data_IF_452486643188
#
_entry.id   IF_452486643188
#
_cell.length_a   1.000
_cell.length_b   1.000
_cell.length_c   1.000
_cell.angle_alpha   90.00
_cell.angle_beta   90.00
_cell.angle_gamma   90.00
#
_symmetry.space_group_name_H-M   'P 1'
#
loop_
_entity.id
_entity.type
_entity.pdbx_description
1 polymer ?
#
# COMPACT_ATOMS: atom_id res chain seq x y z
N UNK A 1 18.44 -10.92 16.70
CA UNK A 1 18.68 -10.25 15.54
C UNK A 1 18.31 -9.40 14.88
N UNK A 2 19.08 -8.42 14.29
CA UNK A 2 19.11 -7.35 13.51
C UNK A 2 19.46 -6.15 14.37
N UNK A 3 20.77 -5.13 14.01
CA UNK A 3 21.47 -4.16 14.86
C UNK A 3 20.25 -2.67 14.40
N UNK A 4 20.86 -1.90 15.31
CA UNK A 4 20.39 -0.45 15.62
C UNK A 4 20.42 0.32 13.94
N UNK A 5 21.65 -0.16 12.97
CA UNK A 5 21.80 0.12 11.51
C UNK A 5 20.38 -0.25 11.00
N UNK A 6 19.28 -1.16 10.98
CA UNK A 6 18.42 -2.29 10.31
C UNK A 6 18.00 -1.99 10.56
N UNK A 7 16.70 -1.17 11.39
CA UNK A 7 15.73 -1.06 11.51
C UNK A 7 15.01 -0.14 10.16
N UNK A 8 14.91 -0.71 9.45
CA UNK A 8 14.05 -0.19 8.22
C UNK A 8 12.57 -0.46 8.08
N UNK A 9 11.98 0.31 8.67
CA UNK A 9 10.30 0.62 9.33
C UNK A 9 9.80 -0.30 8.72
N UNK A 10 9.46 -1.49 9.37
CA UNK A 10 8.46 -2.68 9.26
C UNK A 10 6.95 -2.13 8.50
N UNK A 11 6.57 -1.37 7.24
CA UNK A 11 5.72 -1.03 6.76
C UNK A 11 4.34 -2.40 7.05
N UNK A 12 4.70 -3.79 7.03
CA UNK A 12 4.40 -4.62 7.20
C UNK A 12 3.91 -5.89 8.42
N UNK A 13 3.25 -5.88 8.81
CA UNK A 13 3.37 -7.01 9.88
C UNK A 13 3.83 -8.11 9.17
N UNK A 14 5.16 -8.64 9.41
CA UNK A 14 5.36 -10.26 8.94
C UNK A 14 4.51 -11.33 9.82
N UNK A 15 3.13 -11.43 9.24
CA UNK A 15 2.28 -12.33 9.55
C UNK A 15 0.69 -11.82 8.82
N UNK A 16 0.35 -12.87 8.23
CA UNK A 16 -1.13 -12.58 7.17
C UNK A 16 -1.81 -12.43 7.97
N UNK A 17 -2.13 -13.04 9.03
CA UNK A 17 -3.21 -12.74 10.09
C UNK A 17 -3.88 -11.48 10.58
N UNK A 18 -2.21 -11.25 11.22
CA UNK A 18 -2.43 -10.21 11.69
C UNK A 18 -2.71 -8.91 10.49
N UNK A 19 -2.24 -9.01 9.33
CA UNK A 19 -2.40 -8.22 8.16
C UNK A 19 -3.94 -8.40 8.48
N UNK A 20 -4.71 -8.98 7.85
CA UNK A 20 -5.64 -9.51 7.77
C UNK A 20 -6.68 -9.18 8.59
N UNK A 21 -6.30 -9.03 9.89
CA UNK A 21 -6.93 -8.26 10.89
C UNK A 21 -6.84 -6.79 10.63
N UNK A 22 -6.08 -5.99 10.90
CA UNK A 22 -5.40 -5.01 10.38
C UNK A 22 -6.36 -4.06 8.74
N UNK A 23 -5.85 -4.48 8.51
CA UNK A 23 -6.33 -4.13 6.72
C UNK A 23 -8.01 -4.18 6.99
N UNK A 24 -8.87 -5.51 7.24
CA UNK A 24 -9.64 -5.77 6.80
C UNK A 24 -11.08 -5.49 8.19
N UNK A 25 -10.00 -5.91 8.94
CA UNK A 25 -10.83 -5.74 10.64
C UNK A 25 -11.36 -7.49 11.19
N UNK A 26 -12.07 -7.11 11.95
CA UNK A 26 -12.65 -8.48 12.68
C UNK A 26 -13.88 -8.88 11.23
N UNK A 27 -14.37 -8.54 10.33
CA UNK A 27 -15.02 -8.50 9.80
C UNK A 27 -14.44 -9.76 8.46
N UNK A 28 -13.21 -9.64 8.16
CA UNK A 28 -12.25 -9.79 7.07
C UNK A 28 -11.74 -10.82 7.81
N UNK A 29 -11.26 -10.80 8.91
CA UNK A 29 -10.27 -12.46 9.84
C UNK A 29 -11.71 -13.08 9.88
N UNK A 30 -12.69 -13.01 10.29
CA UNK A 30 -14.13 -13.84 10.49
C UNK A 30 -14.18 -14.64 8.76
N UNK A 31 -14.47 -13.49 7.94
CA UNK A 31 -14.59 -14.27 6.44
C UNK A 31 -13.83 -14.88 6.00
N UNK A 32 -12.43 -14.69 6.50
CA UNK A 32 -11.03 -15.83 5.73
C UNK A 32 -11.01 -16.89 6.57
N UNK A 33 -11.34 -17.04 7.99
CA UNK A 33 -11.08 -18.46 8.69
C UNK A 33 -12.63 -19.34 8.44
N UNK A 34 -13.93 -18.83 8.15
CA UNK A 34 -15.01 -19.54 7.38
C UNK A 34 -14.86 -19.82 6.36
N UNK A 35 -14.18 -18.97 5.14
CA UNK A 35 -13.57 -20.03 4.16
C UNK A 35 -12.43 -20.84 4.30
N UNK A 36 -11.48 -20.42 5.39
CA UNK A 36 -10.33 -21.70 4.95
C UNK A 36 -11.57 -22.86 6.16
N UNK A 37 -12.03 -22.53 6.93
CA UNK A 37 -12.48 -23.98 7.88
C UNK A 37 -13.58 -24.32 6.63
N UNK A 38 -14.40 -24.12 5.84
CA UNK A 38 -15.13 -25.23 4.91
C UNK A 38 -14.17 -25.33 3.79
N UNK A 39 -13.42 -25.06 3.57
CA UNK A 39 -12.36 -25.96 2.52
C UNK A 39 -11.93 -26.97 3.45
N UNK A 40 -11.43 -26.70 4.29
CA UNK A 40 -10.22 -27.78 5.14
C UNK A 40 -11.43 -29.12 5.38
N UNK A 41 -12.95 -28.66 5.63
CA UNK A 41 -13.89 -29.65 6.10
C UNK A 41 -14.48 -30.40 5.13
N UNK A 42 -14.17 -29.67 3.51
CA UNK A 42 -14.23 -30.46 2.71
C UNK A 42 -13.67 -31.48 2.36
N UNK A 43 -12.34 -30.96 2.60
CA UNK A 43 -10.89 -31.44 2.53
C UNK A 43 -11.07 -32.85 3.32
N UNK A 44 -11.35 -32.79 4.26
CA UNK A 44 -11.53 -33.74 5.48
C UNK A 44 -12.71 -35.18 5.01
N UNK A 45 -13.68 -34.35 4.23
CA UNK A 45 -14.63 -35.41 4.40
C UNK A 45 -14.61 -36.04 2.93
N UNK A 46 -13.38 -35.47 2.13
CA UNK A 46 -12.86 -36.43 0.56
C UNK A 46 -11.96 -36.99 0.88
N UNK A 47 -11.30 -36.90 1.81
CA UNK A 47 -10.20 -37.37 2.70
C UNK A 47 -10.64 -38.91 3.16
N UNK A 48 -12.19 -38.66 3.91
CA UNK A 48 -12.77 -39.88 4.96
C UNK A 48 -13.38 -40.74 3.37
N UNK A 49 -13.91 -40.78 2.77
CA UNK A 49 -14.77 -40.96 1.67
C UNK A 49 -13.58 -41.70 0.37
N UNK A 50 -12.70 -40.90 0.30
CA UNK A 50 -11.70 -41.35 -0.97
C UNK A 50 -10.36 -42.53 -0.10
N UNK A 51 -9.92 -42.59 0.75
CA UNK A 51 -8.78 -42.71 1.64
C UNK A 51 -9.13 -44.45 2.42
N UNK A 52 -9.94 -44.29 3.31
CA UNK A 52 -9.78 -45.12 4.46
C UNK A 52 -10.22 -46.45 4.25
N UNK A 53 -11.72 -46.53 3.24
CA UNK A 53 -12.66 -47.41 3.09
C UNK A 53 -12.41 -48.02 1.52
N UNK A 54 -11.27 -47.46 0.95
CA UNK A 54 -10.90 -47.77 -0.40
C UNK A 54 -9.21 -48.80 -0.32
N UNK A 55 -8.81 -48.04 0.81
CA UNK A 55 -7.19 -48.60 0.91
C UNK A 55 -7.36 -50.01 1.65
N UNK A 56 -8.34 -49.92 2.70
CA UNK A 56 -8.40 -51.65 3.45
C UNK A 56 -9.22 -52.52 3.10
N UNK A 57 -10.02 -52.35 1.14
CA UNK A 57 -10.33 -53.06 0.75
C UNK A 57 -9.75 -53.50 -0.67
N UNK A 58 -8.46 -52.84 -1.36
CA UNK A 58 -7.93 -53.10 -2.44
C UNK A 58 -6.62 -53.21 -2.47
N UNK A 59 -5.83 -52.74 -1.83
CA UNK A 59 -4.27 -53.00 -2.15
C UNK A 59 -3.74 -52.56 -3.10
N UNK A 60 -4.47 -51.42 -4.01
CA UNK A 60 -4.23 -51.03 -5.40
C UNK A 60 -4.14 -49.73 -5.54
N UNK A 61 -3.08 -48.88 -6.47
CA UNK A 61 -2.68 -47.86 -6.08
C UNK A 61 -3.65 -46.68 -5.77
N UNK A 62 -3.21 -45.61 -4.74
CA UNK A 62 -3.82 -44.55 -4.25
C UNK A 62 -4.65 -43.36 -5.72
N UNK A 63 -5.88 -43.12 -5.61
CA UNK A 63 -6.94 -42.79 -6.47
C UNK A 63 -5.79 -41.36 -7.01
N UNK A 64 -5.69 -40.65 -7.78
CA UNK A 64 -5.09 -39.71 -8.17
C UNK A 64 -6.12 -38.10 -7.45
N UNK A 65 -7.22 -38.30 -7.44
CA UNK A 65 -8.14 -37.58 -6.36
C UNK A 65 -7.48 -37.25 -5.04
N UNK A 66 -7.09 -38.33 -4.41
CA UNK A 66 -6.69 -38.35 -2.98
C UNK A 66 -5.30 -38.30 -2.54
N UNK A 67 -4.50 -38.26 -3.88
CA UNK A 67 -3.17 -38.14 -4.06
C UNK A 67 -3.25 -36.43 -3.99
N UNK A 68 -4.02 -35.78 -5.00
CA UNK A 68 -4.15 -34.57 -5.07
C UNK A 68 -4.74 -34.13 -3.66
N UNK A 69 -5.52 -34.22 -3.66
CA UNK A 69 -6.49 -34.05 -1.71
C UNK A 69 -5.14 -33.80 -0.99
N UNK A 70 -4.57 -35.67 -0.71
CA UNK A 70 -3.66 -34.83 0.17
C UNK A 70 -2.30 -34.08 -0.24
N UNK A 71 -1.82 -33.77 -1.17
CA UNK A 71 -0.88 -32.81 -1.89
C UNK A 71 -1.41 -31.42 -1.20
N UNK A 72 -2.90 -31.21 -1.67
CA UNK A 72 -3.25 -29.67 -1.60
C UNK A 72 -3.64 -29.58 0.55
N UNK A 73 -4.17 -30.84 1.19
CA UNK A 73 -3.74 -30.29 2.43
C UNK A 73 -2.09 -29.83 2.92
N UNK A 74 -1.35 -31.08 2.53
CA UNK A 74 -0.08 -30.85 2.65
C UNK A 74 0.05 -29.15 2.59
N UNK A 75 -0.01 -28.43 1.42
CA UNK A 75 0.15 -27.30 0.57
C UNK A 75 -0.76 -26.08 1.26
N UNK A 76 -1.71 -26.44 1.86
CA UNK A 76 -2.51 -25.26 3.11
C UNK A 76 -1.88 -25.58 4.20
N UNK A 77 -1.38 -26.44 4.52
CA UNK A 77 -0.75 -26.87 6.02
C UNK A 77 0.49 -26.01 5.66
N UNK A 78 1.26 -26.44 5.08
CA UNK A 78 2.73 -25.55 4.83
C UNK A 78 1.99 -23.77 4.92
N UNK A 79 1.18 -23.34 4.05
CA UNK A 79 1.01 -22.05 4.11
C UNK A 79 0.66 -21.43 5.53
N UNK A 80 -0.35 -22.54 5.94
CA UNK A 80 -0.97 -21.79 7.23
C UNK A 80 0.29 -21.73 8.42
N UNK A 81 1.09 -22.42 8.39
CA UNK A 81 2.29 -22.16 9.12
C UNK A 81 2.92 -21.38 8.88
N UNK A 82 3.60 -21.28 7.62
CA UNK A 82 4.46 -20.02 7.34
C UNK A 82 4.21 -18.55 7.26
N UNK A 83 2.41 -18.29 6.66
CA UNK A 83 1.96 -17.38 7.32
C UNK A 83 2.01 -16.44 8.70
N UNK A 84 1.99 -17.29 9.48
CA UNK A 84 2.36 -16.53 10.78
C UNK A 84 3.65 -16.20 11.07
N UNK A 85 4.89 -16.19 10.10
CA UNK A 85 5.90 -15.58 9.79
C UNK A 85 6.72 -14.24 8.78
N UNK A 86 5.34 -14.80 8.19
CA UNK A 86 5.20 -14.17 6.73
C UNK A 86 4.43 -13.66 5.90
N UNK A 87 4.35 -12.65 5.00
CA UNK A 87 3.19 -11.90 4.32
C UNK A 87 2.96 -12.59 3.06
N UNK A 88 2.62 -14.19 2.90
CA UNK A 88 2.98 -15.12 1.48
C UNK A 88 1.82 -14.71 0.70
N UNK A 89 0.94 -14.51 1.38
CA UNK A 89 -0.49 -14.05 0.96
C UNK A 89 -0.42 -12.53 0.48
N UNK A 90 0.67 -11.58 0.28
CA UNK A 90 0.54 -10.48 -0.69
C UNK A 90 1.36 -10.64 -1.89
N UNK A 91 2.17 -11.85 -1.71
CA UNK A 91 2.80 -12.08 -3.30
C UNK A 91 1.34 -12.67 -4.43
N UNK A 92 1.37 -12.10 -5.35
CA UNK A 92 0.40 -12.77 -6.29
C UNK A 92 0.39 -13.83 -7.20
N UNK A 93 1.71 -14.46 -6.95
CA UNK A 93 2.23 -15.94 -7.19
C UNK A 93 1.32 -17.32 -6.52
N UNK A 94 1.93 -16.94 -5.31
CA UNK A 94 1.43 -17.68 -4.15
C UNK A 94 -0.44 -17.43 -4.11
N UNK A 95 -0.61 -16.60 -4.01
CA UNK A 95 -2.83 -16.29 -3.99
C UNK A 95 -2.85 -17.11 -4.85
N UNK A 96 -2.34 -16.60 -6.17
CA UNK A 96 -2.76 -17.63 -7.26
C UNK A 96 -2.96 -19.15 -7.44
N UNK A 97 -1.35 -19.70 -6.46
CA UNK A 97 -1.35 -21.26 -6.31
C UNK A 97 -2.42 -21.79 -5.41
N UNK A 98 -2.49 -20.86 -4.43
CA UNK A 98 -3.64 -20.97 -3.02
C UNK A 98 -5.23 -21.34 -3.59
N UNK A 99 -5.15 -20.81 -4.77
CA UNK A 99 -6.75 -20.26 -4.98
C UNK A 99 -6.99 -21.69 -5.78
N UNK A 100 -5.94 -22.28 -6.66
CA UNK A 100 -5.89 -23.13 -7.51
C UNK A 100 -5.89 -24.47 -6.34
N UNK A 101 -5.38 -24.43 -5.05
CA UNK A 101 -5.20 -25.72 -3.93
C UNK A 101 -6.87 -25.74 -3.54
N UNK A 102 -7.15 -24.21 -3.02
CA UNK A 102 -9.08 -24.43 -2.63
C UNK A 102 -9.48 -25.03 -3.59
N UNK A 103 -9.41 -24.81 -4.89
CA UNK A 103 -10.24 -25.07 -6.07
C UNK A 103 -10.22 -26.79 -5.83
N UNK A 104 -9.05 -27.64 -5.66
CA UNK A 104 -8.77 -29.19 -5.43
C UNK A 104 -9.84 -29.61 -4.42
N UNK A 105 -10.18 -28.27 -3.40
CA UNK A 105 -10.67 -28.88 -1.84
C UNK A 105 -12.25 -28.62 -2.46
N UNK A 106 -12.57 -27.58 -3.36
CA UNK A 106 -14.24 -27.22 -3.61
C UNK A 106 -14.63 -28.71 -4.83
N UNK A 107 -14.06 -28.82 -5.55
CA UNK A 107 -14.44 -30.44 -6.14
C UNK A 107 -13.37 -31.31 -6.25
N UNK A 108 -13.44 -32.14 -5.16
CA UNK A 108 -12.22 -33.60 -4.65
C UNK A 108 -12.41 -34.43 -5.67
N UNK A 109 -13.64 -34.32 -6.60
CA UNK A 109 -13.77 -35.73 -7.54
C UNK A 109 -15.00 -36.43 -7.11
N UNK A 110 -16.07 -35.92 -7.14
CA UNK A 110 -17.54 -36.58 -6.86
C UNK A 110 -17.86 -37.08 -8.25
N UNK A 111 -18.29 -38.68 -7.90
CA UNK A 111 -19.10 -38.88 -9.42
C UNK A 111 -20.39 -38.54 -9.81
N UNK A 112 -20.13 -38.04 -10.97
CA UNK A 112 -21.45 -37.10 -11.66
C UNK A 112 -22.09 -37.89 -12.06
N UNK A 113 -22.33 -39.87 -11.39
CA UNK A 113 -23.35 -40.15 -11.81
C UNK A 113 -24.47 -40.34 -10.55
N UNK A 114 -24.19 -40.08 -9.47
CA UNK A 114 -24.94 -40.01 -8.17
C UNK A 114 -25.90 -38.79 -7.75
N UNK A 115 -25.77 -37.34 -8.65
CA UNK A 115 -26.20 -36.40 -8.47
C UNK A 115 -27.11 -35.87 -9.85
N UNK A 116 -27.83 -37.04 -10.18
CA UNK A 116 -28.53 -36.45 -11.62
C UNK A 116 -29.83 -36.97 -11.10
N UNK A 117 -30.67 -36.15 -9.48
CA UNK A 117 -31.86 -36.60 -9.18
C UNK A 117 -31.65 -35.32 -7.83
N UNK A 118 -32.17 -34.20 -8.11
CA UNK A 118 -32.82 -33.00 -7.44
C UNK A 118 -32.09 -31.71 -7.76
N UNK A 119 -32.54 -30.91 -9.16
CA UNK A 119 -32.03 -29.74 -8.94
C UNK A 119 -32.98 -29.18 -8.94
N UNK A 120 -32.92 -28.47 -7.39
CA UNK A 120 -33.83 -26.84 -7.52
C UNK A 120 -33.17 -25.88 -8.00
N UNK A 121 -33.53 -25.11 -9.16
CA UNK A 121 -33.06 -24.09 -10.21
C UNK A 121 -32.73 -23.14 -9.32
N UNK A 122 -32.92 -22.70 -8.40
CA UNK A 122 -32.91 -21.72 -7.36
C UNK A 122 -31.11 -21.56 -6.63
N UNK A 123 -30.49 -22.87 -6.65
CA UNK A 123 -28.95 -22.92 -6.05
C UNK A 123 -28.21 -22.99 -7.11
N UNK A 124 -28.41 -22.67 -8.39
CA UNK A 124 -27.62 -22.68 -9.50
C UNK A 124 -27.36 -21.25 -9.89
N UNK A 125 -28.02 -20.37 -9.51
CA UNK A 125 -27.89 -18.97 -9.66
C UNK A 125 -26.95 -18.65 -8.19
N UNK A 126 -27.08 -18.96 -7.22
CA UNK A 126 -26.39 -18.84 -5.97
C UNK A 126 -24.56 -19.22 -6.24
N UNK A 127 -24.48 -20.01 -7.05
CA UNK A 127 -23.09 -20.69 -7.64
C UNK A 127 -22.97 -19.12 -8.27
N UNK A 128 -23.15 -18.89 -9.28
CA UNK A 128 -22.59 -17.70 -9.71
C UNK A 128 -21.96 -16.23 -8.96
N UNK A 129 -22.54 -16.31 -7.78
CA UNK A 129 -22.81 -14.94 -6.88
C UNK A 129 -21.10 -14.49 -6.97
N UNK A 130 -20.37 -15.39 -6.53
CA UNK A 130 -18.76 -15.56 -6.32
C UNK A 130 -18.09 -15.18 -7.53
N UNK A 131 -18.39 -15.88 -8.11
CA UNK A 131 -17.34 -15.72 -9.50
C UNK A 131 -17.89 -14.19 -10.41
N UNK A 132 -19.42 -14.09 -9.93
CA UNK A 132 -20.01 -12.59 -10.60
C UNK A 132 -19.03 -11.45 -9.91
N UNK A 133 -18.94 -11.32 -8.23
CA UNK A 133 -18.52 -10.57 -7.57
C UNK A 133 -16.71 -10.76 -7.58
N UNK A 134 -16.18 -11.67 -8.25
CA UNK A 134 -14.84 -11.54 -8.67
C UNK A 134 -14.70 -10.78 -9.61
N UNK A 135 -15.47 -10.98 -10.87
CA UNK A 135 -15.18 -10.53 -12.43
C UNK A 135 -15.87 -9.12 -11.91
N UNK A 136 -16.61 -8.38 -11.27
CA UNK A 136 -16.71 -7.17 -10.94
C UNK A 136 -15.72 -6.51 -9.75
N UNK A 137 -15.48 -6.84 -9.33
CA UNK A 137 -13.52 -6.45 -8.61
C UNK A 137 -13.01 -6.43 -9.45
N UNK A 138 -12.93 -7.19 -10.14
CA UNK A 138 -11.84 -7.11 -11.04
C UNK A 138 -12.25 -6.31 -12.23
N UNK A 139 -12.79 -5.63 -12.42
CA UNK A 139 -13.56 -4.56 -13.53
C UNK A 139 -13.53 -3.56 -12.76
N UNK A 140 -13.87 -3.29 -11.46
CA UNK A 140 -13.53 -2.27 -10.62
C UNK A 140 -11.80 -1.84 -10.56
N UNK A 141 -11.22 -2.63 -10.25
CA UNK A 141 -9.97 -2.14 -9.92
C UNK A 141 -8.94 -1.74 -11.65
N UNK A 142 -9.73 -3.13 -12.65
CA UNK A 142 -8.94 -2.62 -14.02
C UNK A 142 -8.79 -0.17 -14.68
N UNK A 143 -9.70 -0.66 -14.07
CA UNK A 143 -10.20 0.59 -13.89
C UNK A 143 -9.03 2.04 -13.29
N UNK A 144 -8.15 1.75 -12.50
CA UNK A 144 -7.36 2.26 -11.89
C UNK A 144 -5.47 1.94 -12.49
N UNK A 145 -5.89 1.18 -13.74
CA UNK A 145 -4.62 0.15 -14.05
C UNK A 145 -3.55 1.46 -14.47
N UNK A 146 -4.32 2.08 -15.33
CA UNK A 146 -3.63 3.27 -15.87
C UNK A 146 -2.86 4.15 -14.56
N UNK A 147 -3.58 4.52 -13.76
CA UNK A 147 -2.99 5.43 -12.45
C UNK A 147 -1.91 4.45 -11.96
N UNK A 148 -2.23 3.63 -11.40
CA UNK A 148 -0.84 2.82 -11.02
C UNK A 148 -0.07 2.67 -12.34
N UNK A 149 0.08 2.92 -13.34
CA UNK A 149 0.91 2.83 -14.31
C UNK A 149 1.69 4.02 -14.86
N UNK A 150 1.08 4.83 -14.34
CA UNK A 150 1.52 6.58 -14.02
C UNK A 150 2.27 7.04 -13.11
N UNK A 151 1.88 6.56 -11.90
CA UNK A 151 2.54 6.20 -10.48
C UNK A 151 4.18 5.23 -10.63
N UNK A 152 3.84 4.82 -11.00
CA UNK A 152 5.22 3.69 -11.01
C UNK A 152 5.95 4.01 -12.26
N UNK A 153 5.50 4.98 -13.23
CA UNK A 153 6.29 6.12 -14.26
C UNK A 153 7.21 7.02 -13.44
N UNK A 154 6.25 8.13 -12.38
CA UNK A 154 6.81 8.82 -11.73
C UNK A 154 7.81 8.60 -10.73
N UNK A 155 7.49 7.49 -10.12
CA UNK A 155 8.78 6.41 -9.07
C UNK A 155 9.67 6.91 -9.68
N UNK A 156 9.83 5.94 -11.22
CA UNK A 156 10.78 5.18 -11.74
C UNK A 156 11.81 6.67 -12.25
N UNK A 157 11.02 7.62 -12.54
CA UNK A 157 11.44 9.11 -12.92
C UNK A 157 11.84 9.86 -12.02
N UNK A 158 11.87 9.70 -10.89
CA UNK A 158 12.50 10.25 -9.52
C UNK A 158 13.63 9.71 -9.05
N UNK A 159 13.31 8.41 -9.49
CA UNK A 159 14.54 7.53 -8.75
C UNK A 159 15.98 8.27 -9.88
N UNK A 160 15.45 8.11 -11.33
CA UNK A 160 16.87 8.40 -12.49
C UNK A 160 16.44 9.90 -12.36
N UNK A 161 15.76 10.74 -11.03
CA UNK A 161 16.00 12.24 -11.24
C UNK A 161 15.85 12.80 -12.45
N UNK A 162 14.76 12.15 -13.06
CA UNK A 162 14.36 12.85 -14.43
C UNK A 162 12.55 13.58 -13.91
N UNK A 163 13.00 14.78 -12.84
CA UNK A 163 12.14 15.41 -11.86
C UNK A 163 11.10 15.99 -12.83
N UNK A 164 10.95 16.72 -14.15
CA UNK A 164 9.91 17.41 -15.51
C UNK A 164 9.23 15.62 -16.03
N UNK A 165 9.89 14.89 -15.95
CA UNK A 165 9.18 13.72 -16.67
C UNK A 165 8.21 13.34 -15.04
N UNK A 166 8.77 12.54 -14.25
CA UNK A 166 8.31 12.63 -13.00
C UNK A 166 7.11 13.03 -12.81
N UNK A 167 7.02 14.71 -12.60
CA UNK A 167 5.47 15.15 -12.14
C UNK A 167 4.99 15.39 -13.28
N UNK A 168 4.74 15.39 -14.65
CA UNK A 168 4.03 14.96 -16.06
C UNK A 168 3.71 14.06 -15.18
N UNK A 169 4.29 12.58 -15.26
CA UNK A 169 3.80 11.29 -14.80
C UNK A 169 2.92 10.87 -13.99
N UNK A 170 3.02 11.88 -12.57
CA UNK A 170 2.23 11.93 -11.24
C UNK A 170 0.90 13.15 -11.55
N UNK A 171 1.02 14.02 -12.40
CA UNK A 171 -0.14 14.46 -12.80
C UNK A 171 -0.94 13.75 -13.34
N UNK A 172 -0.62 13.03 -14.52
CA UNK A 172 -1.60 11.83 -15.14
C UNK A 172 -2.39 10.95 -13.96
N UNK A 173 -0.93 10.81 -13.25
CA UNK A 173 -1.81 9.18 -12.18
C UNK A 173 -2.81 9.93 -11.25
N UNK A 174 -2.44 11.64 -10.67
CA UNK A 174 -3.72 12.09 -9.67
C UNK A 174 -4.58 12.40 -10.97
N UNK A 175 -4.80 12.58 -12.12
CA UNK A 175 -5.83 12.86 -12.49
C UNK A 175 -6.73 11.72 -13.38
N UNK A 176 -5.95 10.51 -12.98
CA UNK A 176 -6.88 9.33 -12.78
C UNK A 176 -7.42 8.70 -11.24
N UNK A 177 -6.81 9.15 -10.71
CA UNK A 177 -6.75 8.91 -9.62
C UNK A 177 -6.40 9.24 -8.09
N UNK A 178 -6.98 10.68 -7.69
CA UNK A 178 -6.50 11.69 -6.74
C UNK A 178 -6.78 11.06 -5.69
N UNK A 179 -7.59 9.67 -5.27
CA UNK A 179 -7.55 9.33 -3.64
C UNK A 179 -6.66 8.06 -3.41
N UNK A 180 -5.85 7.85 -4.28
CA UNK A 180 -4.69 7.04 -4.09
C UNK A 180 -3.22 7.81 -3.48
N UNK A 181 -3.21 7.77 -2.16
CA UNK A 181 -2.35 8.91 -1.71
C UNK A 181 -0.99 8.76 -2.41
N UNK A 182 -0.36 7.96 -2.80
CA UNK A 182 0.99 7.47 -3.46
C UNK A 182 0.91 8.86 -4.55
N UNK A 183 -0.06 9.13 -5.27
CA UNK A 183 -0.32 9.56 -6.95
C UNK A 183 0.42 11.04 -6.51
N UNK A 184 -0.94 11.06 -5.33
CA UNK A 184 -0.32 12.27 -4.70
C UNK A 184 1.37 12.79 -3.82
N UNK A 185 1.52 11.95 -3.45
CA UNK A 185 2.78 11.73 -2.96
C UNK A 185 3.81 11.96 -3.78
N UNK A 186 3.94 11.19 -4.63
CA UNK A 186 4.55 11.47 -6.38
C UNK A 186 4.32 12.71 -7.15
N UNK A 187 3.23 13.29 -7.33
CA UNK A 187 3.40 14.73 -7.54
C UNK A 187 4.79 15.71 -6.50
N UNK A 188 3.62 15.60 -5.05
CA UNK A 188 4.22 16.72 -4.40
C UNK A 188 5.74 16.19 -3.98
N UNK A 189 6.68 14.96 -4.09
CA UNK A 189 8.09 14.54 -4.31
C UNK A 189 8.42 15.14 -5.14
N UNK A 190 7.81 14.80 -6.73
CA UNK A 190 8.64 15.84 -7.76
C UNK A 190 8.75 17.13 -7.92
N UNK A 191 7.69 17.83 -7.28
CA UNK A 191 7.70 19.40 -7.10
C UNK A 191 8.64 19.65 -6.47
N UNK A 192 9.02 18.91 -4.97
CA UNK A 192 10.19 19.49 -4.02
C UNK A 192 11.19 18.78 -4.94
N UNK A 193 11.73 17.85 -5.59
CA UNK A 193 13.01 17.78 -6.39
C UNK A 193 12.96 18.56 -7.38
N UNK A 194 12.06 19.09 -8.37
CA UNK A 194 12.56 20.09 -8.94
C UNK A 194 12.54 21.50 -8.22
N UNK A 195 12.48 21.77 -7.07
CA UNK A 195 12.99 23.18 -6.27
C UNK A 195 14.26 23.15 -5.93
N UNK A 196 14.64 21.66 -5.93
CA UNK A 196 15.88 21.09 -5.04
C UNK A 196 16.99 21.21 -6.15
N UNK A 197 16.64 21.12 -7.61
CA UNK A 197 17.45 21.17 -8.57
C UNK A 197 17.57 22.64 -9.16
N UNK A 198 16.84 23.36 -8.64
CA UNK A 198 17.15 25.27 -9.39
C UNK A 198 18.08 26.01 -8.76
N UNK A 199 18.50 26.53 -9.26
CA UNK A 199 19.79 27.34 -8.65
C UNK A 199 19.17 28.53 -8.15
N UNK A 200 18.50 29.04 -8.39
CA UNK A 200 17.22 29.90 -8.12
C UNK A 200 16.43 29.79 -7.00
N UNK A 201 17.13 30.39 -5.58
CA UNK A 201 15.55 29.93 -4.13
C UNK A 201 14.42 30.33 -4.32
N UNK A 202 14.28 31.57 -5.46
CA UNK A 202 12.64 31.90 -5.79
C UNK A 202 12.10 31.23 -6.52
N UNK A 203 12.77 30.65 -7.38
CA UNK A 203 11.94 29.63 -8.16
C UNK A 203 11.90 28.52 -7.32
N UNK A 204 12.55 27.72 -6.72
CA UNK A 204 12.56 26.92 -5.79
C UNK A 204 10.94 26.90 -4.73
N UNK A 205 10.99 28.14 -4.36
CA UNK A 205 10.11 28.27 -3.11
C UNK A 205 8.67 28.85 -4.32
N UNK A 206 7.94 28.48 -4.63
CA UNK A 206 7.10 28.36 -5.91
C UNK A 206 6.94 26.91 -6.36
N UNK A 207 8.32 26.10 -6.55
CA UNK A 207 7.86 24.74 -6.61
C UNK A 207 7.37 23.84 -4.93
N UNK A 208 8.29 24.46 -3.93
CA UNK A 208 8.34 24.34 -2.35
C UNK A 208 6.35 24.55 -2.17
N UNK A 209 5.91 25.78 -2.45
CA UNK A 209 3.86 25.95 -2.46
C UNK A 209 3.40 24.76 -3.15
N UNK A 210 3.37 24.89 -4.39
CA UNK A 210 2.59 24.12 -5.16
C UNK A 210 3.23 22.24 -4.71
N UNK A 211 4.28 22.19 -3.95
CA UNK A 211 4.15 20.73 -3.21
C UNK A 211 3.00 20.73 -1.78
N UNK A 212 2.80 21.53 -1.04
CA UNK A 212 1.92 21.57 -0.04
C UNK A 212 0.74 20.75 -0.45
N UNK A 213 -0.33 21.27 -1.41
CA UNK A 213 -1.32 20.95 -2.03
C UNK A 213 -1.44 19.39 -2.08
N UNK A 214 -1.08 18.77 -2.77
CA UNK A 214 -0.75 17.21 -3.02
C UNK A 214 -0.28 16.51 -1.62
N UNK A 215 0.74 16.94 -0.55
CA UNK A 215 1.01 16.41 0.38
C UNK A 215 -0.27 16.24 1.38
N UNK A 216 -0.47 17.98 1.84
CA UNK A 216 -1.81 18.11 2.49
C UNK A 216 -2.74 16.96 2.40
N UNK A 217 -3.49 16.93 0.77
CA UNK A 217 -4.48 15.93 0.14
C UNK A 217 -3.85 14.24 0.79
N UNK A 218 -2.52 13.80 0.59
CA UNK A 218 -2.22 12.60 1.30
C UNK A 218 -2.88 12.39 2.00
N UNK A 219 -2.22 13.21 3.00
CA UNK A 219 -1.92 13.44 4.61
C UNK A 219 -3.64 13.21 5.11
N UNK A 220 -4.75 14.42 4.52
CA UNK A 220 -5.99 13.78 4.69
C UNK A 220 -6.35 12.32 4.31
N UNK A 221 -6.20 11.35 3.13
CA UNK A 221 -6.13 10.21 2.98
C UNK A 221 -5.51 9.17 3.88
N UNK A 222 -3.92 9.51 4.48
CA UNK A 222 -3.56 8.89 5.76
C UNK A 222 -2.99 9.72 6.59
N UNK A 223 -4.21 10.35 7.24
CA UNK A 223 -3.58 11.41 8.88
C UNK A 223 -2.31 10.76 9.45
N UNK A 224 -2.30 9.57 9.90
CA UNK A 224 -1.24 9.03 10.73
C UNK A 224 -0.03 8.78 9.89
N UNK A 225 0.71 8.50 8.51
CA UNK A 225 1.36 8.54 7.96
C UNK A 225 2.50 9.08 7.74
N UNK A 226 3.64 8.37 8.43
CA UNK A 226 4.72 9.06 9.15
C UNK A 226 5.37 9.82 7.77
N UNK A 227 5.52 9.30 6.57
CA UNK A 227 5.94 9.56 4.40
C UNK A 227 5.75 10.90 5.00
N UNK A 228 4.16 11.50 4.75
CA UNK A 228 3.68 12.74 4.58
C UNK A 228 3.57 13.77 5.33
N UNK A 229 3.77 14.08 6.79
CA UNK A 229 4.27 14.20 7.89
C UNK A 229 5.68 14.67 7.57
N UNK A 230 6.72 14.00 7.71
CA UNK A 230 8.37 14.39 7.47
C UNK A 230 7.97 15.12 6.37
N UNK A 231 7.27 14.63 4.77
CA UNK A 231 7.58 15.50 3.52
C UNK A 231 6.95 16.92 3.88
N UNK A 232 5.45 17.41 4.44
CA UNK A 232 5.16 18.81 4.63
C UNK A 232 6.27 19.50 5.89
N UNK A 233 6.95 18.68 6.99
CA UNK A 233 7.69 19.48 7.57
C UNK A 233 9.16 19.76 7.14
N UNK A 234 9.77 18.83 6.07
CA UNK A 234 11.02 19.12 5.15
C UNK A 234 10.36 20.72 3.99
N UNK A 235 9.03 20.32 3.30
CA UNK A 235 8.25 21.32 2.79
C UNK A 235 8.43 22.90 3.06
N UNK A 236 7.95 22.78 4.18
CA UNK A 236 7.53 24.24 5.34
C UNK A 236 9.23 24.44 5.58
N UNK A 237 9.85 24.13 6.14
CA UNK A 237 11.46 24.10 6.36
C UNK A 237 11.96 24.76 4.93
N UNK A 238 11.59 23.87 4.03
CA UNK A 238 11.97 24.75 2.64
C UNK A 238 11.13 25.57 2.47
N UNK A 239 10.09 26.79 3.05
CA UNK A 239 9.64 27.67 3.10
C UNK A 239 9.61 28.77 4.07
N UNK A 240 10.40 28.15 5.29
CA UNK A 240 11.54 29.16 6.12
C UNK A 240 9.83 28.94 7.45
N UNK A 241 8.69 28.54 6.74
CA UNK A 241 7.52 28.00 7.79
C UNK A 241 7.87 27.15 9.05
N UNK A 242 8.88 27.66 9.74
CA UNK A 242 9.16 26.73 10.69
C UNK A 242 8.30 26.11 11.83
N UNK A 243 7.63 27.19 12.32
CA UNK A 243 6.68 26.65 13.63
C UNK A 243 5.69 25.51 12.68
N UNK A 244 5.44 25.52 11.44
CA UNK A 244 4.43 24.43 10.57
C UNK A 244 4.99 23.24 10.62
N UNK A 245 7.06 23.45 10.51
CA UNK A 245 7.49 22.33 10.22
C UNK A 245 7.28 21.46 11.74
N UNK A 246 7.58 22.49 12.79
CA UNK A 246 7.91 21.77 14.04
C UNK A 246 6.69 21.08 14.72
N UNK A 247 5.61 21.54 14.24
CA UNK A 247 4.36 20.88 14.50
C UNK A 247 3.98 19.52 13.28
N UNK A 248 4.66 19.08 12.11
CA UNK A 248 4.41 18.07 11.42
C UNK A 248 5.54 17.32 12.03
N UNK A 249 6.57 17.79 11.98
CA UNK A 249 8.04 17.37 12.86
C UNK A 249 6.95 15.90 14.38
N UNK A 250 6.57 16.81 14.94
CA UNK A 250 6.25 16.28 16.93
C UNK A 250 4.96 16.05 16.44
N UNK A 251 4.02 15.49 15.44
CA UNK A 251 2.76 14.47 14.96
C UNK A 251 3.92 13.35 14.66
N UNK A 252 4.81 13.17 13.53
CA UNK A 252 5.19 12.41 12.99
C UNK A 252 6.11 11.36 14.80
N UNK A 253 6.94 12.18 15.03
CA UNK A 253 7.63 11.58 16.73
C UNK A 253 6.55 11.23 17.74
N UNK A 254 5.86 12.06 17.67
CA UNK A 254 4.24 11.45 18.45
C UNK A 254 3.65 9.86 18.07
N UNK A 255 3.60 9.61 17.59
CA UNK A 255 3.18 8.29 16.31
C UNK A 255 4.19 7.44 16.46
N UNK A 256 5.64 7.69 16.04
CA UNK A 256 6.40 6.80 16.33
C UNK A 256 7.74 7.13 16.58
N UNK A 257 7.75 7.50 18.10
CA UNK A 257 9.04 8.16 18.77
C UNK A 257 10.34 7.24 18.75
N UNK A 258 10.19 5.99 17.53
CA UNK A 258 11.45 5.45 17.70
C UNK A 258 11.70 5.40 15.99
N UNK A 259 11.01 5.87 15.00
CA UNK A 259 11.36 5.77 13.50
C UNK A 259 12.60 6.71 13.80
N UNK A 260 13.76 6.38 13.18
CA UNK A 260 15.16 6.50 12.52
C UNK A 260 15.02 8.38 11.49
N UNK A 261 13.79 7.66 10.67
CA UNK A 261 13.39 8.39 9.80
C UNK A 261 13.05 9.69 9.93
N UNK A 262 12.10 9.71 11.29
CA UNK A 262 11.45 11.02 11.74
C UNK A 262 12.23 11.52 12.82
N UNK A 263 13.30 10.76 13.24
CA UNK A 263 14.85 11.62 14.80
C UNK A 263 15.60 12.14 13.47
N UNK A 264 16.24 11.62 12.78
CA UNK A 264 17.02 12.33 11.71
C UNK A 264 16.02 14.06 11.06
N UNK A 265 15.56 13.48 10.17
CA UNK A 265 14.33 14.45 9.76
C UNK A 265 13.88 15.68 10.58
N UNK A 266 13.72 15.47 11.59
CA UNK A 266 13.38 16.70 13.12
C UNK A 266 14.65 16.70 13.23
N UNK A 267 15.83 16.42 13.82
CA UNK A 267 17.30 16.92 14.02
C UNK A 267 17.87 17.79 13.21
N UNK A 268 17.65 17.55 11.88
CA UNK A 268 17.77 18.38 10.78
C UNK A 268 16.66 19.36 10.45
N UNK A 269 15.61 19.69 10.95
CA UNK A 269 14.60 20.64 11.25
C UNK A 269 15.06 21.79 12.57
N UNK A 270 15.78 21.51 13.44
CA UNK A 270 15.92 21.35 14.22
C UNK A 270 17.46 22.78 14.64
N UNK A 271 17.79 22.12 13.85
CA UNK A 271 19.61 22.60 12.77
C UNK A 271 19.27 23.67 12.44
N UNK A 272 17.89 23.68 10.94
CA UNK A 272 18.10 25.08 10.65
C UNK A 272 16.92 25.69 11.28
N UNK A 273 16.14 25.53 11.92
CA UNK A 273 15.25 26.59 12.60
C UNK A 273 16.48 27.47 13.50
N UNK A 274 17.31 26.40 14.29
CA UNK A 274 18.00 27.48 14.95
C UNK A 274 19.05 28.38 14.10
N UNK A 275 19.49 27.86 13.28
CA UNK A 275 20.60 28.79 11.99
C UNK A 275 19.84 30.01 12.27
N UNK A 276 18.15 29.88 11.46
CA UNK A 276 17.67 31.10 11.12
C UNK A 276 17.31 32.01 12.20
N UNK A 277 17.33 31.33 13.72
CA UNK A 277 16.75 32.11 14.58
C UNK A 277 18.12 33.04 15.14
N UNK A 278 19.43 32.20 14.37
CA UNK A 278 20.64 33.16 14.85
C UNK A 278 21.06 34.32 13.64
N UNK A 279 20.04 34.60 12.93
CA UNK A 279 20.65 35.42 11.87
C UNK A 279 20.79 34.60 10.83
N UNK A 280 21.73 33.55 10.70
CA UNK A 280 22.62 32.90 9.77
C UNK A 280 21.32 32.13 8.89
N UNK A 281 20.32 32.19 8.20
CA UNK A 281 19.37 31.97 7.23
C UNK A 281 19.96 31.99 6.24
N UNK A 282 19.92 30.79 5.55
CA UNK A 282 20.44 30.55 3.98
C UNK A 282 19.40 31.49 3.12
N UNK A 283 18.36 32.08 4.19
CA UNK A 283 17.82 32.49 3.19
C UNK A 283 17.37 34.25 3.05
N UNK A 284 17.93 34.45 3.69
CA UNK A 284 18.05 35.98 4.39
C UNK A 284 17.94 37.07 3.21
N UNK A 285 17.24 36.17 1.81
CA UNK A 285 16.96 37.18 0.51
C UNK A 285 15.50 36.92 -0.02
N UNK A 286 14.55 36.55 1.07
CA UNK A 286 13.32 36.57 0.50
C UNK A 286 12.78 37.70 1.12
N UNK A 287 12.05 38.73 0.17
CA UNK A 287 11.63 39.92 1.25
C UNK A 287 9.84 40.03 1.60
N UNK A 288 9.79 39.69 2.98
CA UNK A 288 8.81 39.93 3.80
C UNK A 288 7.63 40.94 2.70
N UNK A 289 6.68 40.01 2.34
CA UNK A 289 5.49 40.55 2.14
C UNK A 289 4.84 41.64 2.50
N UNK A 290 5.58 42.57 3.42
CA UNK A 290 5.04 43.67 4.26
C UNK A 290 5.82 44.90 4.10
N UNK A 291 6.82 44.83 2.93
CA UNK A 291 7.17 45.81 2.59
C UNK A 291 6.31 47.02 1.86
N UNK A 292 6.06 48.47 2.81
CA UNK A 292 5.00 49.09 1.70
C UNK A 292 6.10 49.61 0.32
N UNK A 293 4.35 49.67 -0.56
CA UNK A 293 5.54 50.40 -1.89
C UNK A 293 5.88 51.32 -1.63
N UNK A 294 6.97 51.94 -2.22
CA UNK A 294 7.60 53.07 -2.02
C UNK A 294 6.63 53.92 -3.20
N UNK A 295 5.77 54.80 -2.82
CA UNK A 295 5.26 56.36 -2.99
C UNK A 295 6.43 56.85 -4.19
N UNK A 296 6.23 56.96 -5.16
CA UNK A 296 6.83 57.89 -6.24
C UNK A 296 7.40 57.10 -7.30
N UNK A 297 5.73 57.30 -8.45
CA UNK A 297 6.32 57.44 -9.96
C UNK A 297 6.12 58.51 -10.27
N UNK A 298 6.55 59.30 -11.19
CA UNK A 298 5.77 60.76 -11.85
C UNK A 298 4.92 60.23 -12.95
N UNK A 299 4.23 61.19 -13.06
CA UNK A 299 3.02 60.88 -14.64
C UNK A 299 3.48 60.75 -15.34
N UNK A 300 3.41 59.70 -15.95
CA UNK A 300 3.47 59.99 -17.75
C UNK A 300 4.16 60.83 -18.61
N UNK A 301 5.26 60.08 -19.66
CA UNK A 301 4.92 60.44 -20.78
C UNK A 301 5.48 59.16 -21.82
#
# INVERSE_FOLDING_TARGET
FRSERLQLDPVEVHNDYLHLLAEYGLLGAAGFFLFLGAHLWRAWEAFQKLGPRRVALSGLPLSNNLALNIGASGAVGAYAIHSVFDFNLHIPANVCLLAFVFGIFANPGRDREKDSASGRPHFAYARLVLPVLGCLLLAGSLRYLRAELYAERARVALRDERHLSAMRWAQQAVALDDQNPETLFYLGESRVRRAEALPNPLAGASFYEAALDPFERALALAPNDETFLIALGRVYDALGRFAEAEWMFGRALAWDPRSQVTQRSYAAHLELWRRARAGRSPRNKLPEKNAPLPADLPPGS
#
